data_IF_015824693436
#
_entry.id   IF_015824693436
#
_cell.length_a   1.000
_cell.length_b   1.000
_cell.length_c   1.000
_cell.angle_alpha   90.00
_cell.angle_beta   90.00
_cell.angle_gamma   90.00
#
_symmetry.space_group_name_H-M   'P 1'
#
loop_
_entity.id
_entity.type
_entity.pdbx_description
1 polymer ?
#
# COMPACT_ATOMS: atom_id res chain seq x y z
N UNK A 1 -11.88 -8.78 -5.11
CA UNK A 1 -11.20 -7.45 -5.46
C UNK A 1 -12.28 -6.13 -4.83
N UNK A 2 -12.36 -5.63 -3.57
CA UNK A 2 -13.15 -4.66 -3.10
C UNK A 2 -12.20 -3.56 -3.73
N UNK A 3 -12.27 -2.61 -4.81
CA UNK A 3 -11.40 -1.16 -4.90
C UNK A 3 -12.04 -0.48 -3.23
N UNK A 4 -11.89 -1.47 -2.23
CA UNK A 4 -12.50 -1.23 -1.04
C UNK A 4 -12.73 0.47 -0.66
N UNK A 5 -13.68 0.43 -0.35
CA UNK A 5 -13.62 2.19 0.46
C UNK A 5 -13.23 2.88 0.69
N UNK A 6 -13.26 4.78 0.04
CA UNK A 6 -12.12 5.41 0.45
C UNK A 6 -12.02 5.35 2.07
N UNK A 7 -12.83 5.28 2.66
CA UNK A 7 -12.83 5.13 4.20
C UNK A 7 -13.48 3.73 4.88
N UNK A 8 -12.98 3.15 5.72
CA UNK A 8 -13.51 2.27 6.66
C UNK A 8 -14.67 3.03 7.77
N UNK A 9 -15.43 2.62 8.08
CA UNK A 9 -16.56 3.56 9.36
C UNK A 9 -16.50 2.68 10.16
N UNK A 10 -15.80 3.40 11.27
CA UNK A 10 -15.81 3.23 12.74
C UNK A 10 -16.70 3.05 13.66
N UNK A 11 -17.87 2.41 13.98
CA UNK A 11 -18.75 2.51 14.95
C UNK A 11 -18.09 3.06 16.49
N UNK A 12 -18.32 4.53 17.32
CA UNK A 12 -18.20 4.63 17.94
C UNK A 12 -19.75 5.24 19.22
N UNK A 13 -20.30 4.23 19.89
CA UNK A 13 -21.44 4.76 20.59
C UNK A 13 -22.59 5.18 19.58
N UNK A 14 -23.02 6.06 19.19
CA UNK A 14 -24.35 6.66 18.63
C UNK A 14 -23.33 7.67 17.11
N UNK A 15 -22.11 7.29 17.50
CA UNK A 15 -21.17 8.21 16.24
C UNK A 15 -20.66 7.27 15.50
N UNK A 16 -20.06 7.70 14.14
CA UNK A 16 -19.37 7.32 13.13
C UNK A 16 -17.94 7.64 12.85
N UNK A 17 -16.91 7.29 12.43
CA UNK A 17 -15.74 8.08 12.14
C UNK A 17 -14.72 7.23 11.31
N UNK A 18 -14.67 8.04 10.00
CA UNK A 18 -14.35 7.50 8.90
C UNK A 18 -12.54 7.41 9.16
N UNK A 19 -12.13 6.24 9.03
CA UNK A 19 -10.87 5.57 9.11
C UNK A 19 -10.35 5.76 7.53
N UNK A 20 -9.35 5.98 7.11
CA UNK A 20 -8.68 5.58 5.60
C UNK A 20 -7.24 4.67 5.68
N UNK A 21 -7.14 3.92 4.91
CA UNK A 21 -6.03 2.83 5.09
C UNK A 21 -4.56 3.00 4.34
N UNK A 22 -4.25 4.34 4.58
CA UNK A 22 -3.13 4.92 3.44
C UNK A 22 -1.99 4.17 4.03
N UNK A 23 -1.01 4.35 2.74
CA UNK A 23 0.17 3.66 2.90
C UNK A 23 1.14 4.39 4.04
N UNK A 24 0.85 5.37 4.27
CA UNK A 24 1.46 6.28 5.45
C UNK A 24 0.76 5.98 6.58
N UNK A 25 -0.50 5.74 7.03
CA UNK A 25 -0.78 4.79 8.29
C UNK A 25 0.38 3.25 8.37
N UNK A 26 -0.08 2.70 7.44
CA UNK A 26 0.16 1.42 7.22
C UNK A 26 1.78 1.23 7.88
N UNK A 27 2.83 2.36 7.03
CA UNK A 27 3.84 2.53 7.39
C UNK A 27 4.70 2.61 9.14
N UNK A 28 3.84 3.83 9.01
CA UNK A 28 4.31 4.81 10.85
C UNK A 28 3.52 3.94 11.93
N UNK A 29 2.66 3.00 11.21
CA UNK A 29 1.83 1.68 12.85
C UNK A 29 2.80 0.65 12.61
N UNK A 30 3.57 0.17 11.01
CA UNK A 30 4.63 -0.80 11.13
C UNK A 30 5.51 -0.91 11.89
N UNK A 31 6.41 0.55 11.90
CA UNK A 31 7.48 1.17 12.75
C UNK A 31 7.54 1.09 14.18
N UNK A 32 6.06 1.69 14.31
CA UNK A 32 5.79 1.74 15.85
C UNK A 32 5.52 0.61 16.54
N UNK A 33 4.96 -0.27 16.38
CA UNK A 33 4.62 -1.43 16.51
C UNK A 33 5.67 -3.03 16.27
N UNK A 34 6.87 -2.59 15.79
CA UNK A 34 7.51 -3.79 14.90
C UNK A 34 6.91 -4.48 14.43
N UNK A 35 5.82 -4.24 13.61
CA UNK A 35 4.96 -5.17 12.56
C UNK A 35 3.38 -5.25 13.10
N UNK A 36 2.83 -5.46 11.98
CA UNK A 36 1.16 -5.33 12.52
C UNK A 36 0.67 -6.58 13.40
N UNK A 37 1.87 -7.81 13.26
CA UNK A 37 1.67 -8.57 14.40
C UNK A 37 1.38 -8.76 15.71
N UNK A 38 1.88 -7.32 16.30
CA UNK A 38 1.96 -6.95 17.60
C UNK A 38 1.21 -5.56 17.62
N UNK A 39 0.76 -5.18 17.21
CA UNK A 39 -0.33 -4.03 16.69
C UNK A 39 -2.07 -5.27 17.10
N UNK A 40 -1.90 -5.75 16.11
CA UNK A 40 -3.51 -6.93 16.35
C UNK A 40 -2.99 -7.84 17.88
N UNK A 41 -2.50 -8.07 17.78
CA UNK A 41 -1.94 -8.37 19.58
C UNK A 41 -2.43 -7.67 20.74
N UNK A 42 -1.74 -6.34 20.68
CA UNK A 42 -2.00 -5.62 21.43
C UNK A 42 -3.65 -4.90 21.36
N UNK A 43 -4.48 -5.12 20.15
CA UNK A 43 -5.93 -4.66 20.10
C UNK A 43 -6.45 -5.59 20.74
N UNK A 44 -6.35 -7.21 20.46
CA UNK A 44 -6.61 -8.33 21.57
C UNK A 44 -6.51 -8.35 22.55
N UNK A 45 -5.40 -7.75 22.90
CA UNK A 45 -5.17 -7.58 24.61
C UNK A 45 -5.99 -6.27 24.91
N UNK A 46 -6.24 -5.26 24.12
CA UNK A 46 -7.71 -4.66 24.80
C UNK A 46 -6.67 -3.15 25.33
N UNK A 47 -5.73 -3.23 24.83
CA UNK A 47 -4.46 -1.92 24.84
C UNK A 47 -5.21 -0.51 24.25
N UNK A 48 -5.99 0.68 25.21
CA UNK A 48 -6.21 1.58 24.33
C UNK A 48 -5.66 2.73 23.92
N UNK A 49 -3.99 2.48 23.93
CA UNK A 49 -3.07 2.66 23.40
C UNK A 49 -2.81 2.65 22.42
N UNK A 50 -3.03 1.33 21.96
CA UNK A 50 -2.89 1.07 20.64
C UNK A 50 -3.76 1.48 19.66
N UNK A 51 -5.41 1.26 19.83
CA UNK A 51 -6.71 1.41 19.19
C UNK A 51 -6.49 3.51 19.05
N UNK A 52 -6.15 4.18 19.66
CA UNK A 52 -6.02 5.17 19.84
C UNK A 52 -4.78 5.65 18.61
N UNK A 53 -4.03 5.08 18.53
CA UNK A 53 -2.69 5.28 17.91
C UNK A 53 -3.11 5.21 16.30
N UNK A 54 -4.04 3.59 16.49
CA UNK A 54 -4.38 3.08 15.21
C UNK A 54 -5.29 4.51 14.38
N UNK A 55 -6.27 4.83 15.23
CA UNK A 55 -7.48 5.44 15.12
C UNK A 55 -6.79 7.26 14.46
N UNK A 56 -5.51 7.84 15.34
CA UNK A 56 -4.93 9.04 15.08
C UNK A 56 -4.40 9.04 13.44
N UNK A 57 -3.66 7.78 13.61
CA UNK A 57 -2.79 7.94 12.29
C UNK A 57 -4.01 7.24 10.78
N UNK A 58 -5.28 6.81 10.65
CA UNK A 58 -6.39 6.91 9.77
C UNK A 58 -7.48 7.76 9.44
N UNK A 59 -7.82 8.54 10.91
CA UNK A 59 -8.61 9.31 10.66
C UNK A 59 -8.75 10.20 9.70
N UNK A 60 -9.57 10.42 9.06
CA UNK A 60 -9.68 11.66 8.01
C UNK A 60 -10.39 12.78 8.65
N UNK A 61 -11.52 13.21 9.61
CA UNK A 61 -11.77 14.30 10.75
C UNK A 61 -11.33 13.85 12.02
N UNK A 62 -9.93 14.55 12.12
CA UNK A 62 -9.13 14.97 13.59
C UNK A 62 -9.91 15.80 14.21
N UNK A 63 -10.94 16.67 13.55
CA UNK A 63 -11.65 17.80 14.52
C UNK A 63 -12.75 17.13 15.60
N UNK A 64 -13.44 16.47 14.57
CA UNK A 64 -14.45 15.73 15.11
C UNK A 64 -14.06 14.50 15.91
N UNK A 65 -12.90 13.41 15.85
CA UNK A 65 -12.60 13.00 16.66
C UNK A 65 -12.11 14.19 17.71
N UNK A 66 -11.22 14.41 18.28
CA UNK A 66 -10.40 15.13 18.74
C UNK A 66 -11.23 15.58 19.98
N UNK A 67 -13.28 16.23 19.24
CA UNK A 67 -13.72 17.02 20.20
C UNK A 67 -14.63 15.70 20.94
N UNK A 68 -14.68 14.38 20.20
CA UNK A 68 -14.89 13.01 20.72
C UNK A 68 -14.42 12.53 21.62
N UNK A 69 -13.28 12.42 21.65
CA UNK A 69 -12.01 12.29 22.79
C UNK A 69 -12.19 12.25 24.10
N UNK A 70 -11.81 13.72 23.71
CA UNK A 70 -11.60 14.72 24.91
C UNK A 70 -12.94 15.35 25.90
N UNK A 71 -14.33 14.69 25.75
CA UNK A 71 -15.12 15.02 26.93
C UNK A 71 -15.13 14.30 27.90
N UNK A 72 -15.66 15.58 29.22
CA UNK A 72 -15.59 15.14 30.29
C UNK A 72 -16.70 13.77 31.00
N UNK A 73 -17.51 13.48 30.13
CA UNK A 73 -18.19 12.54 30.38
C UNK A 73 -18.00 10.71 29.19
N UNK A 74 -17.29 10.17 30.06
CA UNK A 74 -15.78 9.26 29.42
C UNK A 74 -17.04 8.39 29.10
N UNK A 75 -17.66 7.75 27.80
CA UNK A 75 -18.08 7.09 27.55
C UNK A 75 -17.52 5.98 26.47
N UNK A 76 -16.28 7.02 26.25
CA UNK A 76 -14.87 7.08 24.89
C UNK A 76 -14.17 5.41 25.24
N UNK A 77 -14.15 5.33 25.88
CA UNK A 77 -13.52 4.21 26.55
C UNK A 77 -14.19 2.64 26.64
N UNK A 78 -15.10 3.08 27.18
CA UNK A 78 -16.18 1.92 27.09
C UNK A 78 -16.84 1.58 25.16
N UNK A 79 -16.96 2.99 24.61
CA UNK A 79 -17.47 2.73 23.17
C UNK A 79 -16.26 1.78 22.36
N UNK A 80 -14.58 2.33 22.44
CA UNK A 80 -13.42 1.76 22.11
C UNK A 80 -13.32 -0.08 22.69
N UNK A 81 -13.87 0.01 23.81
CA UNK A 81 -13.69 -1.10 23.73
C UNK A 81 -14.93 -2.57 23.23
N UNK A 82 -16.00 -1.60 22.75
CA UNK A 82 -17.01 -2.62 22.02
C UNK A 82 -16.63 -1.83 20.38
N UNK A 83 -15.60 -1.61 20.48
CA UNK A 83 -15.24 -1.36 18.49
C UNK A 83 -13.68 -2.20 18.63
N UNK A 84 -12.79 -2.89 19.55
CA UNK A 84 -12.11 -3.26 18.74
C UNK A 84 -11.79 -4.62 18.09
N UNK A 85 -12.89 -5.48 17.56
CA UNK A 85 -13.27 -6.36 16.64
C UNK A 85 -13.29 -5.53 15.57
N UNK A 86 -13.91 -3.98 15.57
CA UNK A 86 -13.78 -3.51 14.02
C UNK A 86 -12.34 -3.02 13.67
N UNK A 87 -11.91 -1.89 15.31
CA UNK A 87 -10.14 -2.02 14.75
C UNK A 87 -9.26 -3.07 14.20
N UNK A 88 -9.41 -4.30 14.82
CA UNK A 88 -8.86 -6.02 14.41
C UNK A 88 -9.07 -5.87 12.68
N UNK A 89 -10.68 -5.82 12.61
CA UNK A 89 -10.78 -6.01 11.35
C UNK A 89 -10.20 -5.00 10.22
N UNK A 90 -10.15 -3.73 10.15
CA UNK A 90 -9.15 -2.76 9.88
C UNK A 90 -7.93 -3.05 9.78
N UNK A 91 -6.81 -3.26 10.76
CA UNK A 91 -5.58 -3.83 10.60
C UNK A 91 -5.34 -4.49 9.77
N UNK A 92 -6.74 -5.59 9.38
CA UNK A 92 -6.53 -6.58 7.93
C UNK A 92 -6.61 -5.93 6.70
N UNK A 93 -7.16 -4.66 6.85
CA UNK A 93 -7.70 -3.85 5.32
C UNK A 93 -6.51 -2.92 4.88
N UNK A 94 -5.54 -2.47 6.28
CA UNK A 94 -4.93 -2.05 6.22
C UNK A 94 -3.33 -2.50 5.66
N UNK A 95 -3.21 -3.65 6.19
CA UNK A 95 -2.41 -4.67 5.36
C UNK A 95 -2.37 -4.55 3.82
N UNK A 96 -3.79 -4.33 3.42
CA UNK A 96 -3.69 -4.49 2.00
C UNK A 96 -4.20 -6.11 1.84
N UNK A 97 -4.92 -7.07 2.78
CA UNK A 97 -4.98 -8.15 2.00
C UNK A 97 -6.72 -8.12 2.00
N UNK A 98 -6.76 -8.76 0.53
CA UNK A 98 -8.06 -8.93 0.19
C UNK A 98 -8.81 -10.15 0.49
N UNK A 99 -9.50 -10.23 1.53
CA UNK A 99 -10.46 -10.64 2.25
C UNK A 99 -11.55 -11.43 1.48
N UNK A 100 -11.33 -11.27 0.82
CA UNK A 100 -12.58 -12.12 -0.36
C UNK A 100 -12.14 -13.12 -1.49
N UNK A 101 -10.58 -12.76 -1.55
CA UNK A 101 -9.59 -13.70 -2.52
C UNK A 101 -10.05 -14.91 -2.00
N UNK A 102 -10.43 -15.63 -2.85
CA UNK A 102 -10.45 -17.45 -2.94
C UNK A 102 -8.72 -17.89 -3.32
N UNK A 103 -8.26 -16.84 -4.27
CA UNK A 103 -6.33 -17.40 -4.81
C UNK A 103 -5.78 -18.36 -3.64
N UNK A 104 -5.47 -19.56 -4.06
CA UNK A 104 -4.17 -19.91 -3.17
C UNK A 104 -3.06 -19.44 -2.24
N UNK A 105 -2.75 -19.55 -1.72
CA UNK A 105 -1.75 -18.87 -1.10
C UNK A 105 -0.82 -19.12 -2.08
N UNK A 106 -0.07 -17.74 -2.07
CA UNK A 106 1.30 -18.10 -3.06
C UNK A 106 2.52 -18.51 -2.65
N UNK A 107 3.42 -19.58 -2.76
CA UNK A 107 5.01 -19.92 -2.24
C UNK A 107 6.06 -19.12 -2.32
N UNK A 108 5.22 -17.91 -2.34
CA UNK A 108 6.39 -17.01 -2.53
C UNK A 108 7.46 -16.79 -1.33
N UNK A 109 8.93 -16.36 -1.55
CA UNK A 109 9.62 -16.10 -0.13
C UNK A 109 8.48 -15.01 0.66
N UNK A 110 8.13 -14.92 1.42
CA UNK A 110 8.06 -13.67 2.59
C UNK A 110 8.72 -12.33 2.31
N UNK A 111 8.65 -11.44 2.20
CA UNK A 111 9.20 -10.25 2.48
C UNK A 111 9.17 -9.33 3.10
N UNK A 112 9.66 -8.54 4.11
CA UNK A 112 9.56 -7.94 4.89
C UNK A 112 8.57 -6.36 4.75
N UNK A 113 7.87 -6.06 5.81
CA UNK A 113 7.26 -4.77 5.17
C UNK A 113 7.71 -3.83 5.01
N UNK A 114 8.45 -3.23 5.47
CA UNK A 114 9.00 -2.15 5.08
C UNK A 114 10.03 -2.03 3.83
N UNK A 115 10.19 -3.51 3.18
CA UNK A 115 10.74 -4.00 1.49
C UNK A 115 9.33 -3.32 0.85
N UNK A 116 8.21 -4.20 1.02
CA UNK A 116 7.04 -3.54 0.40
C UNK A 116 6.75 -2.38 0.43
N UNK A 117 6.61 -1.71 1.36
CA UNK A 117 6.23 -0.22 1.24
C UNK A 117 6.90 0.26 0.67
N UNK A 118 8.21 0.09 0.63
CA UNK A 118 9.39 0.62 -0.02
C UNK A 118 9.09 0.32 -1.71
N UNK A 119 9.02 -0.80 -2.27
CA UNK A 119 8.68 -1.02 -3.66
C UNK A 119 7.13 -0.91 -3.86
N UNK A 120 6.40 -0.77 -3.08
CA UNK A 120 4.66 -0.21 -3.56
C UNK A 120 4.66 2.04 -3.28
N UNK A 121 6.23 2.14 -2.68
CA UNK A 121 6.25 3.96 -3.05
C UNK A 121 6.77 4.00 -4.65
N UNK A 122 7.64 2.96 -4.60
CA UNK A 122 8.52 3.41 -6.36
C UNK A 122 7.26 2.69 -7.26
N UNK A 123 6.74 2.09 -7.16
CA UNK A 123 5.79 1.71 -7.94
C UNK A 123 4.91 2.72 -8.30
N UNK A 124 4.22 3.28 -7.14
CA UNK A 124 3.51 4.52 -7.58
C UNK A 124 4.09 5.77 -8.35
N UNK A 125 5.54 6.24 -7.09
CA UNK A 125 6.13 7.36 -7.95
C UNK A 125 6.76 7.08 -9.45
N UNK A 126 7.55 6.19 -9.54
CA UNK A 126 8.12 5.93 -10.41
C UNK A 126 7.10 5.56 -11.53
N UNK A 127 6.35 4.18 -11.36
CA UNK A 127 5.97 3.57 -12.92
C UNK A 127 4.17 3.73 -13.17
N UNK A 128 3.81 4.63 -11.91
CA UNK A 128 2.20 5.48 -12.18
C UNK A 128 2.49 6.60 -12.10
N UNK A 129 3.41 7.22 -11.82
CA UNK A 129 4.12 8.54 -12.34
C UNK A 129 2.97 9.59 -11.21
N UNK A 130 2.68 9.24 -10.06
CA UNK A 130 1.95 9.62 -8.61
C UNK A 130 2.76 10.68 -8.22
N UNK A 131 2.74 11.62 -7.78
CA UNK A 131 3.43 12.45 -6.82
C UNK A 131 3.40 11.84 -5.54
N UNK A 132 4.40 11.99 -4.96
CA UNK A 132 4.71 11.22 -3.06
C UNK A 132 3.54 11.83 -2.60
N UNK A 133 2.68 12.89 -3.08
CA UNK A 133 1.66 12.79 -1.45
C UNK A 133 0.76 12.00 -1.99
N UNK A 134 0.18 11.90 -3.23
CA UNK A 134 -0.90 11.01 -3.59
C UNK A 134 -0.02 9.50 -3.44
N UNK A 135 0.86 8.59 -3.66
CA UNK A 135 1.11 7.49 -3.20
C UNK A 135 0.85 7.14 -2.17
N UNK A 136 1.20 8.49 -1.11
CA UNK A 136 1.23 7.79 0.84
C UNK A 136 -0.23 8.19 1.00
N UNK A 137 -0.95 9.14 0.32
CA UNK A 137 -2.38 9.00 0.60
C UNK A 137 -3.21 7.98 0.08
N UNK A 138 -3.05 7.13 -0.85
CA UNK A 138 -3.41 5.96 -1.51
C UNK A 138 -3.13 4.71 -0.71
N UNK A 139 -4.19 3.83 -0.69
CA UNK A 139 -3.95 2.56 -0.08
C UNK A 139 -3.25 1.50 -0.95
N UNK A 140 -2.35 0.38 -0.06
CA UNK A 140 -1.99 -0.78 -0.97
C UNK A 140 -2.89 -1.02 -1.87
N UNK A 141 -3.96 -1.42 -1.84
CA UNK A 141 -4.90 -2.28 -2.90
C UNK A 141 -5.30 -0.90 -3.73
N UNK A 142 -5.19 0.59 -3.58
CA UNK A 142 -5.48 1.53 -4.88
C UNK A 142 -3.82 1.27 -5.60
N UNK A 143 -2.65 1.09 -5.26
CA UNK A 143 -1.82 0.90 -5.79
C UNK A 143 -1.28 -0.25 -6.73
N UNK A 144 -1.94 -0.68 -5.99
CA UNK A 144 -1.98 -2.64 -7.02
C UNK A 144 -2.84 -2.13 -7.94
N UNK A 145 -4.16 -2.19 -7.95
CA UNK A 145 -4.91 -2.13 -8.99
C UNK A 145 -4.27 -1.09 -9.68
N UNK A 146 -3.95 0.05 -9.67
CA UNK A 146 -3.76 1.09 -10.50
C UNK A 146 -2.13 0.49 -11.57
N UNK A 147 -1.59 -0.16 -10.56
CA UNK A 147 -0.50 -1.32 -11.39
C UNK A 147 -0.99 -2.16 -12.51
N UNK A 148 -1.85 -3.06 -12.01
CA UNK A 148 -2.70 -4.05 -12.82
C UNK A 148 -3.27 -3.54 -14.24
N UNK A 149 -3.48 -2.05 -13.98
CA UNK A 149 -4.46 -1.59 -15.05
C UNK A 149 -3.30 -0.94 -15.94
N UNK A 150 -1.91 -0.35 -15.36
CA UNK A 150 -1.14 -0.14 -16.01
C UNK A 150 -0.51 -1.17 -17.06
N UNK A 151 -0.32 -2.45 -16.46
CA UNK A 151 0.52 -3.59 -17.35
C UNK A 151 -0.91 -3.96 -18.16
N UNK A 152 -1.65 -3.99 -18.00
CA UNK A 152 -2.96 -4.76 -18.47
C UNK A 152 -2.95 -3.42 -19.82
N UNK A 153 -2.78 -1.82 -20.25
CA UNK A 153 -2.65 -1.16 -20.79
C UNK A 153 -1.23 -1.71 -21.84
N UNK A 154 -0.37 -1.36 -21.21
CA UNK A 154 0.74 -2.11 -21.75
C UNK A 154 0.60 -3.34 -22.82
N UNK A 155 0.31 -4.79 -22.38
CA UNK A 155 -0.28 -5.71 -22.73
C UNK A 155 -0.62 -5.05 -23.72
N UNK A 156 -1.98 -4.10 -24.09
CA UNK A 156 -3.04 -4.23 -25.13
C UNK A 156 -1.76 -3.61 -26.12
N UNK A 157 -1.00 -2.54 -25.88
CA UNK A 157 -0.42 -1.68 -27.10
C UNK A 157 0.40 -2.77 -27.40
N UNK A 158 1.30 -3.28 -26.90
CA UNK A 158 2.37 -3.94 -26.99
C UNK A 158 2.61 -5.67 -27.61
N UNK A 159 1.42 -5.97 -27.40
CA UNK A 159 0.88 -7.10 -27.60
C UNK A 159 1.03 -8.38 -27.11
N UNK A 160 0.69 -8.57 -26.10
CA UNK A 160 0.39 -9.43 -24.84
C UNK A 160 0.30 -10.64 -25.83
N UNK A 161 1.83 -11.25 -25.88
CA UNK A 161 1.68 -12.58 -27.51
C UNK A 161 0.42 -13.41 -27.04
N UNK A 162 -0.49 -14.18 -27.77
CA UNK A 162 -1.23 -15.79 -27.68
C UNK A 162 -0.07 -16.27 -27.77
N UNK A 163 -0.06 -17.28 -27.21
CA UNK A 163 0.69 -18.72 -26.79
C UNK A 163 0.55 -19.69 -28.00
N UNK A 164 1.68 -20.40 -28.22
CA UNK A 164 1.54 -21.81 -29.40
C UNK A 164 1.87 -21.67 -30.91
N UNK A 165 3.27 -21.27 -31.11
CA UNK A 165 3.93 -21.99 -31.86
C UNK A 165 5.47 -21.95 -31.22
N UNK A 166 6.18 -22.67 -31.43
CA UNK A 166 7.74 -23.08 -31.68
C UNK A 166 8.04 -22.48 -33.10
N UNK A 167 8.61 -21.76 -33.11
CA UNK A 167 9.50 -20.75 -34.25
C UNK A 167 10.62 -20.10 -33.72
N UNK A 168 11.96 -20.59 -33.55
CA UNK A 168 12.70 -19.89 -33.50
C UNK A 168 13.25 -18.90 -34.37
N UNK A 169 13.35 -17.52 -33.85
CA UNK A 169 14.31 -16.79 -34.12
C UNK A 169 14.95 -15.33 -33.67
N UNK A 170 16.26 -15.60 -33.68
CA UNK A 170 17.21 -14.28 -33.86
C UNK A 170 17.10 -13.44 -32.68
N UNK A 171 17.89 -13.99 -31.40
CA UNK A 171 19.08 -13.70 -31.29
C UNK A 171 19.45 -11.94 -31.51
N UNK A 172 18.94 -11.01 -30.85
CA UNK A 172 19.77 -9.48 -31.03
C UNK A 172 19.36 -8.48 -30.13
N UNK A 173 18.30 -8.50 -29.79
CA UNK A 173 17.83 -7.60 -29.15
C UNK A 173 18.20 -6.74 -28.01
N UNK A 174 19.06 -7.58 -26.94
CA UNK A 174 19.36 -7.54 -25.73
C UNK A 174 20.91 -6.39 -25.78
N UNK A 175 21.73 -7.51 -26.59
CA UNK A 175 22.94 -6.78 -27.02
C UNK A 175 23.31 -5.03 -26.98
N UNK A 176 22.32 -4.84 -27.67
CA UNK A 176 22.45 -3.45 -28.36
C UNK A 176 22.25 -2.40 -26.95
N UNK A 177 21.29 -2.74 -25.95
CA UNK A 177 21.14 -1.86 -25.05
C UNK A 177 22.19 -1.47 -23.68
N UNK A 178 23.09 -2.95 -23.86
CA UNK A 178 24.66 -2.79 -23.14
C UNK A 178 25.46 -2.05 -23.71
N UNK A 179 25.44 -2.31 -25.25
CA UNK A 179 26.38 -1.68 -26.12
C UNK A 179 26.23 0.09 -25.92
N UNK A 180 24.69 0.29 -26.03
CA UNK A 180 24.16 1.83 -25.81
C UNK A 180 24.48 2.63 -24.16
N UNK A 181 24.58 1.55 -23.59
CA UNK A 181 24.85 2.11 -22.17
C UNK A 181 26.53 2.13 -21.94
N UNK A 182 27.05 1.48 -22.68
CA UNK A 182 28.81 1.95 -22.56
C UNK A 182 29.65 2.82 -23.27
N UNK A 183 28.05 3.77 -24.22
CA UNK A 183 28.69 4.91 -24.99
C UNK A 183 28.52 6.12 -24.19
N UNK A 184 27.34 5.93 -22.96
CA UNK A 184 27.54 7.13 -21.79
C UNK A 184 28.41 7.60 -20.88
N UNK A 185 29.39 6.66 -20.81
CA UNK A 185 30.96 6.90 -19.69
C UNK A 185 31.54 6.83 -20.60
N UNK A 186 32.52 6.92 -22.16
CA UNK A 186 33.67 6.99 -22.64
C UNK A 186 33.75 8.49 -23.32
N UNK A 187 34.38 9.27 -22.83
CA UNK A 187 35.01 10.40 -22.68
C UNK A 187 36.04 10.15 -23.91
N UNK A 188 36.77 9.65 -24.71
CA UNK A 188 36.91 9.89 -25.92
C UNK A 188 36.35 10.15 -27.56
N UNK A 189 34.79 10.61 -27.25
CA UNK A 189 34.09 10.61 -28.32
C UNK A 189 33.76 12.59 -28.41
N UNK A 190 34.40 13.06 -27.25
CA UNK A 190 34.53 14.84 -27.28
C UNK A 190 35.67 15.18 -27.97
N UNK A 191 36.13 14.91 -28.87
CA UNK A 191 37.47 15.76 -29.50
C UNK A 191 36.85 16.34 -30.91
N UNK A 192 36.59 17.64 -31.24
CA UNK A 192 36.02 17.96 -32.56
C UNK A 192 37.31 18.10 -33.70
N UNK A 193 36.73 18.13 -34.77
CA UNK A 193 37.54 18.00 -36.13
C UNK A 193 38.09 19.55 -36.10
N UNK A 194 39.56 19.48 -35.98
CA UNK A 194 40.85 20.50 -36.95
C UNK A 194 41.22 19.37 -37.85
#
# INVERSE_FOLDING_TARGET
MRLAANTFALQLGSRSFDLKPSLRAAFVLNEKYDGFQNLDRYLAEGRLTAALDLINATITDQKAWASYALPSESTVVTDLWNAFDQLQEFVVILCGADTESTSKPTTGKPIPFEEAFTHLFEVATGWLGWPPCDAWDASISEILAAQRGREAMLKAIFGGGKDDQAAGVADGSLANIKADLNAIGDMTNHVRPR
#
